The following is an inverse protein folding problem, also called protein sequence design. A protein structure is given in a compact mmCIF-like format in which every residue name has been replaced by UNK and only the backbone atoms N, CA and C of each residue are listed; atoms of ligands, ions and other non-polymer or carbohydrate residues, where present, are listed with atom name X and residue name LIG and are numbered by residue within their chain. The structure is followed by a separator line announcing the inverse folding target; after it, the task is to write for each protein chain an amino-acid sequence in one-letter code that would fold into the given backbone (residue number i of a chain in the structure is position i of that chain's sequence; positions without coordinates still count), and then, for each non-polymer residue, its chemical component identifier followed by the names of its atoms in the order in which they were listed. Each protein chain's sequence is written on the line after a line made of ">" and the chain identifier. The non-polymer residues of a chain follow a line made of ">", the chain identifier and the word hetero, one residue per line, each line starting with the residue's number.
data_IF_669565366275
#
_entry.id   IF_669565366275
#
_cell.length_a   1.000
_cell.length_b   1.000
_cell.length_c   1.000
_cell.angle_alpha   90.00
_cell.angle_beta   90.00
_cell.angle_gamma   90.00
#
_symmetry.space_group_name_H-M   'P 1'
#
loop_
_entity.id
_entity.type
_entity.pdbx_description
1 polymer ?
#
# COMPACT_ATOMS: atom_id res chain seq x y z
N UNK A 1 6.42 11.55 -10.26
CA UNK A 1 6.56 12.62 -8.99
C UNK A 1 7.54 12.43 -8.17
N UNK A 2 8.20 13.82 -7.99
CA UNK A 2 9.52 13.53 -6.92
C UNK A 2 9.50 14.79 -5.67
N UNK A 3 8.92 14.78 -4.54
CA UNK A 3 8.83 16.40 -3.98
C UNK A 3 8.68 15.87 -2.84
N UNK A 4 8.82 16.52 -1.27
CA UNK A 4 8.81 16.08 0.09
C UNK A 4 7.21 15.99 0.72
N UNK A 5 6.46 16.99 0.00
CA UNK A 5 4.99 16.90 -0.03
C UNK A 5 3.95 15.77 -0.78
N UNK A 6 4.98 14.84 -1.67
CA UNK A 6 4.08 13.65 -1.91
C UNK A 6 5.33 12.56 -1.90
N UNK A 7 4.89 12.19 -0.52
CA UNK A 7 6.52 11.07 -0.06
C UNK A 7 4.82 10.15 0.79
N UNK A 8 5.45 9.06 0.84
CA UNK A 8 4.78 7.63 1.32
C UNK A 8 4.32 6.66 0.02
N UNK A 9 4.55 5.28 0.67
CA UNK A 9 4.10 4.43 -0.30
C UNK A 9 2.41 4.33 -0.78
N UNK A 10 1.71 5.37 -0.24
CA UNK A 10 0.22 5.75 -1.09
C UNK A 10 0.28 6.53 -2.04
N UNK A 11 1.03 6.77 -2.23
CA UNK A 11 1.60 7.99 -3.54
C UNK A 11 1.28 7.30 -4.71
N UNK A 12 2.32 6.53 -5.28
CA UNK A 12 2.31 5.45 -6.30
C UNK A 12 1.42 5.26 -7.26
N UNK A 13 0.84 4.83 -6.02
CA UNK A 13 -1.10 4.33 -6.58
C UNK A 13 -2.10 5.54 -6.80
N UNK A 14 -1.61 6.66 -6.84
CA UNK A 14 -2.36 8.14 -7.55
C UNK A 14 -2.27 7.91 -8.94
N UNK A 15 -1.31 7.63 -9.69
CA UNK A 15 -1.09 7.90 -10.65
C UNK A 15 -1.73 7.16 -11.38
N UNK A 16 -2.19 5.76 -11.17
CA UNK A 16 -3.15 5.26 -11.69
C UNK A 16 -4.76 5.83 -11.66
N UNK A 17 -4.66 6.06 -10.33
CA UNK A 17 -6.45 6.50 -10.33
C UNK A 17 -6.63 7.60 -10.58
N UNK A 18 -5.28 8.64 -10.45
CA UNK A 18 -5.43 10.24 -11.46
C UNK A 18 -5.48 10.01 -12.99
N UNK A 19 -4.83 8.83 -13.23
CA UNK A 19 -5.16 9.00 -15.15
C UNK A 19 -5.94 8.52 -15.19
N UNK A 20 -6.60 7.37 -14.19
CA UNK A 20 -8.42 6.68 -14.51
C UNK A 20 -9.06 7.87 -14.50
N UNK A 21 -9.38 8.80 -13.74
CA UNK A 21 -10.11 10.41 -13.88
C UNK A 21 -9.90 11.14 -14.28
N UNK A 22 -8.99 11.43 -15.02
CA UNK A 22 -8.50 12.19 -16.34
C UNK A 22 -9.07 11.26 -17.76
N UNK A 23 -9.10 10.34 -17.53
CA UNK A 23 -9.38 9.99 -19.10
C UNK A 23 -10.49 9.56 -19.12
N UNK A 24 -11.81 9.08 -18.23
CA UNK A 24 -12.99 9.31 -17.46
C UNK A 24 -13.72 10.80 -17.38
N UNK A 25 -12.74 11.72 -18.04
CA UNK A 25 -13.24 13.44 -17.84
C UNK A 25 -13.63 13.74 -16.24
N UNK A 26 -13.85 13.09 -15.09
CA UNK A 26 -13.80 13.84 -14.10
C UNK A 26 -13.19 15.48 -13.73
N UNK A 27 -13.56 15.86 -13.47
CA UNK A 27 -13.18 17.60 -13.00
C UNK A 27 -13.04 17.82 -10.89
N UNK A 28 -13.50 16.46 -10.64
CA UNK A 28 -13.74 16.73 -9.21
C UNK A 28 -13.16 15.18 -8.53
N UNK A 29 -12.39 15.43 -7.53
CA UNK A 29 -12.02 14.40 -6.84
C UNK A 29 -12.31 14.45 -5.03
N UNK A 30 -12.28 12.58 -4.63
CA UNK A 30 -12.96 13.06 -3.30
C UNK A 30 -11.85 12.02 -2.41
N UNK A 31 -11.34 12.13 -1.67
CA UNK A 31 -10.39 11.65 -0.61
C UNK A 31 -10.61 11.50 0.41
N UNK A 32 -10.61 10.38 1.38
CA UNK A 32 -10.79 9.80 2.54
C UNK A 32 -9.72 9.40 3.08
N UNK A 33 -9.72 9.73 4.56
CA UNK A 33 -8.97 9.70 5.88
C UNK A 33 -8.66 10.65 7.12
N UNK A 34 -7.84 10.31 7.97
CA UNK A 34 -7.54 11.41 8.95
C UNK A 34 -6.96 12.44 8.71
N UNK A 35 -6.99 13.63 9.65
CA UNK A 35 -6.28 14.98 9.38
C UNK A 35 -4.70 14.92 9.39
N UNK A 36 -4.34 13.61 9.86
CA UNK A 36 -2.17 14.10 9.96
C UNK A 36 -2.50 12.90 8.63
N UNK A 37 -3.30 12.38 7.76
CA UNK A 37 -2.90 11.22 7.12
C UNK A 37 -2.16 12.14 5.38
N UNK A 38 -1.09 11.24 5.53
CA UNK A 38 -0.32 11.39 4.08
C UNK A 38 -0.78 11.05 3.22
N UNK A 39 -1.60 10.09 2.89
CA UNK A 39 -2.83 10.28 1.10
C UNK A 39 -3.64 11.20 1.25
N UNK A 40 -4.12 11.79 2.19
CA UNK A 40 -5.18 13.18 2.19
C UNK A 40 -3.89 14.15 1.76
N UNK A 41 -2.48 14.43 2.18
CA UNK A 41 -2.08 15.66 1.66
C UNK A 41 -0.95 15.13 0.46
N UNK A 42 -1.02 13.61 0.04
CA UNK A 42 -0.68 13.66 -1.32
C UNK A 42 -1.75 13.44 -2.40
N UNK A 43 -2.77 13.52 -2.06
CA UNK A 43 -4.39 13.68 -3.09
C UNK A 43 -4.37 15.12 -2.95
N UNK A 44 -4.47 15.98 -1.66
CA UNK A 44 -4.40 17.47 -2.10
C UNK A 44 -3.50 17.78 -3.09
N UNK A 45 -2.31 17.71 -3.19
CA UNK A 45 -0.89 18.40 -3.72
C UNK A 45 -1.52 17.84 -5.14
N UNK A 46 -1.65 16.40 -5.41
CA UNK A 46 -1.32 15.74 -7.05
C UNK A 46 -2.51 15.99 -7.65
N UNK A 47 -3.50 16.31 -7.09
CA UNK A 47 -4.90 16.67 -7.37
C UNK A 47 -5.32 17.98 -7.73
N UNK A 48 -4.72 18.97 -7.30
CA UNK A 48 -4.27 20.67 -7.22
C UNK A 48 -3.63 20.50 -8.77
N UNK A 49 -2.44 19.87 -8.54
CA UNK A 49 -1.33 19.74 -9.74
C UNK A 49 -2.09 19.28 -10.93
N UNK A 50 -2.71 18.42 -10.71
CA UNK A 50 -3.53 17.91 -12.11
C UNK A 50 -5.07 18.43 -12.66
N UNK A 51 -4.97 20.06 -11.83
CA UNK A 51 -6.24 20.95 -12.08
C UNK A 51 -7.48 20.02 -11.50
N UNK A 52 -7.88 19.51 -10.70
CA UNK A 52 -9.11 18.95 -10.09
C UNK A 52 -9.15 19.79 -8.99
N UNK A 53 -10.71 20.12 -8.91
CA UNK A 53 -11.39 20.39 -7.59
C UNK A 53 -11.07 18.94 -6.53
N UNK A 54 -10.51 19.09 -5.51
CA UNK A 54 -9.79 18.08 -4.37
C UNK A 54 -11.01 18.34 -3.03
N UNK A 55 -11.77 17.42 -2.46
CA UNK A 55 -12.73 17.41 -1.39
C UNK A 55 -11.73 16.51 -0.62
N UNK A 56 -11.74 16.52 0.43
CA UNK A 56 -11.52 15.39 1.44
C UNK A 56 -12.37 15.35 2.67
N UNK A 57 -12.19 13.95 3.44
CA UNK A 57 -13.54 14.17 4.08
C UNK A 57 -13.06 12.76 5.36
N UNK A 58 -13.33 12.93 6.31
CA UNK A 58 -12.96 11.79 7.12
C UNK A 58 -13.65 11.39 7.90
N UNK A 59 -15.00 10.89 7.06
CA UNK A 59 -16.02 10.04 7.67
C UNK A 59 -16.43 9.34 6.01
N UNK A 60 -16.07 7.79 6.18
CA UNK A 60 -16.69 6.79 5.49
C UNK A 60 -18.08 7.26 4.83
N UNK A 61 -19.09 7.19 5.42
CA UNK A 61 -20.26 7.68 5.16
C UNK A 61 -20.60 8.47 4.53
N UNK A 62 -19.35 10.06 4.55
CA UNK A 62 -19.62 10.79 3.48
C UNK A 62 -19.22 10.75 2.13
N UNK A 63 -18.36 9.95 1.94
CA UNK A 63 -17.93 9.84 0.52
C UNK A 63 -18.67 9.39 0.10
N UNK A 64 -19.80 7.99 0.42
CA UNK A 64 -21.09 7.32 -0.14
C UNK A 64 -22.24 8.63 -1.01
N UNK A 65 -21.94 9.40 0.11
CA UNK A 65 -23.33 10.29 -0.08
C UNK A 65 -22.94 10.92 -1.27
N UNK A 66 -21.79 11.54 -1.31
CA UNK A 66 -20.90 12.83 -2.35
C UNK A 66 -21.07 12.08 -3.54
N UNK A 67 -20.81 10.78 -3.60
CA UNK A 67 -20.90 9.87 -4.55
C UNK A 67 -21.20 9.58 -4.92
N UNK A 68 -22.86 9.21 -4.85
CA UNK A 68 -24.16 9.10 -5.21
C UNK A 68 -24.51 10.69 -5.97
N UNK A 69 -24.35 11.90 -5.70
CA UNK A 69 -25.28 13.55 -5.90
C UNK A 69 -24.07 13.84 -6.42
N UNK A 70 -22.75 13.60 -6.55
CA UNK A 70 -21.94 14.56 -7.34
C UNK A 70 -21.31 15.36 -6.81
N UNK A 71 -20.33 16.47 -6.80
CA UNK A 71 -20.44 17.44 -5.94
C UNK A 71 -20.66 18.96 -7.07
N UNK A 72 -21.83 19.72 -6.74
CA UNK A 72 -22.61 20.62 -7.31
C UNK A 72 -22.79 20.26 -8.42
N UNK A 73 -23.72 19.23 -8.17
CA UNK A 73 -24.54 18.25 -9.34
C UNK A 73 -23.36 18.05 -10.61
N UNK A 74 -22.45 18.13 -10.42
CA UNK A 74 -21.28 17.12 -11.22
C UNK A 74 -20.63 15.75 -10.70
N UNK A 75 -20.14 14.95 -11.27
CA UNK A 75 -19.42 12.95 -10.72
C UNK A 75 -18.44 13.64 -10.35
N UNK A 76 -18.08 12.88 -8.81
CA UNK A 76 -16.74 13.29 -8.69
C UNK A 76 -16.08 11.71 -8.45
N UNK A 77 -14.79 11.63 -9.04
CA UNK A 77 -13.92 10.14 -8.86
C UNK A 77 -13.57 10.11 -7.22
N UNK A 78 -13.85 9.06 -6.83
CA UNK A 78 -13.55 8.59 -5.56
C UNK A 78 -12.07 7.81 -5.17
N UNK A 79 -11.16 8.39 -4.72
CA UNK A 79 -9.81 7.88 -4.47
C UNK A 79 -10.09 6.87 -3.48
N UNK A 80 -10.18 5.23 -3.57
CA UNK A 80 -10.16 4.75 -2.61
C UNK A 80 -8.52 4.26 -1.46
N UNK A 81 -9.06 4.09 -0.47
CA UNK A 81 -8.11 3.27 0.21
C UNK A 81 -7.19 2.42 0.16
N UNK A 82 -7.63 1.17 -0.86
CA UNK A 82 -7.25 0.48 -1.39
C UNK A 82 -8.12 -0.58 -1.19
N UNK A 83 -8.79 -1.68 -2.12
CA UNK A 83 -9.49 -2.88 -2.27
C UNK A 83 -8.96 -3.90 -3.26
N UNK A 84 -9.26 -5.00 -2.88
CA UNK A 84 -8.75 -6.12 -3.73
C UNK A 84 -9.17 -5.80 -5.41
N UNK A 85 -8.74 -5.93 -6.48
CA UNK A 85 -8.79 -5.57 -7.46
C UNK A 85 -8.46 -4.05 -7.82
N UNK A 86 -7.81 -3.21 -6.56
CA UNK A 86 -7.39 -1.78 -7.25
C UNK A 86 -6.24 -1.74 -8.05
N UNK A 87 -6.37 -0.90 -9.10
CA UNK A 87 -5.37 -1.18 -10.05
C UNK A 87 -4.06 -0.37 -9.53
N UNK A 88 -4.17 0.17 -8.34
CA UNK A 88 -2.69 0.65 -7.36
C UNK A 88 -1.87 0.01 -6.76
N UNK A 89 -2.11 -1.64 -7.56
CA UNK A 89 -1.14 -2.75 -7.18
C UNK A 89 0.04 -2.70 -7.95
N UNK A 90 -0.45 -2.31 -9.26
CA UNK A 90 0.42 -2.27 -10.25
C UNK A 90 1.56 -1.37 -9.66
N UNK A 91 1.46 -0.19 -9.35
CA UNK A 91 2.25 0.79 -8.54
C UNK A 91 3.15 0.27 -7.94
N UNK A 92 2.72 -0.46 -7.17
CA UNK A 92 3.89 -1.38 -6.11
C UNK A 92 4.84 -2.71 -6.65
N UNK A 93 3.61 -3.12 -7.56
CA UNK A 93 4.74 -4.33 -8.47
C UNK A 93 6.17 -3.32 -9.25
N UNK A 94 5.77 -2.29 -9.95
CA UNK A 94 6.73 -1.72 -10.16
C UNK A 94 7.40 -1.37 -9.67
N UNK A 95 7.14 -0.79 -8.58
CA UNK A 95 8.25 -0.63 -7.33
C UNK A 95 8.85 -1.89 -7.06
N UNK A 96 8.74 -2.66 -6.67
CA UNK A 96 9.19 -4.13 -6.27
C UNK A 96 10.00 -3.95 -7.79
N UNK A 97 9.76 -3.52 -8.60
CA UNK A 97 10.72 -4.07 -10.11
C UNK A 97 11.46 -3.03 -9.99
N UNK A 98 11.52 -1.91 -9.95
CA UNK A 98 12.83 -1.17 -9.31
C UNK A 98 13.49 -1.48 -8.44
N UNK A 99 13.35 -1.60 -7.28
CA UNK A 99 13.61 -2.36 -6.49
C UNK A 99 14.75 -3.89 -6.50
N UNK A 100 14.58 -4.85 -7.38
CA UNK A 100 15.21 -5.39 -8.03
C UNK A 100 16.08 -4.96 -9.19
N UNK A 101 15.66 -4.11 -10.00
CA UNK A 101 16.71 -3.46 -10.47
C UNK A 101 18.06 -3.09 -10.07
N UNK A 102 17.79 -2.29 -9.52
CA UNK A 102 18.80 -1.33 -8.74
C UNK A 102 19.55 -2.72 -7.68
N UNK A 103 19.48 -3.68 -7.41
CA UNK A 103 19.88 -4.79 -6.88
C UNK A 103 19.53 -4.46 -5.33
N UNK A 104 18.65 -4.33 -4.78
CA UNK A 104 18.87 -4.15 -3.68
C UNK A 104 18.29 -5.65 -2.97
N UNK A 105 17.22 -6.00 -3.95
CA UNK A 105 16.69 -7.34 -3.26
C UNK A 105 17.88 -9.21 -3.33
N UNK A 106 19.09 -8.53 -3.85
CA UNK A 106 19.90 -9.35 -3.82
C UNK A 106 20.96 -9.11 -2.54
N UNK A 107 20.70 -7.97 -1.85
CA UNK A 107 21.32 -7.61 -0.71
C UNK A 107 20.64 -8.45 0.80
N UNK A 108 19.39 -8.65 0.65
CA UNK A 108 18.56 -9.56 1.58
C UNK A 108 17.77 -10.11 1.77
N UNK A 109 17.57 -11.38 2.55
CA UNK A 109 16.47 -12.56 2.34
C UNK A 109 15.51 -12.61 2.64
N UNK A 110 15.18 -11.34 3.50
CA UNK A 110 13.93 -11.04 4.15
C UNK A 110 13.45 -9.88 3.80
N UNK A 111 12.15 -9.90 3.31
CA UNK A 111 11.36 -8.55 3.49
C UNK A 111 10.43 -8.20 4.07
N UNK A 112 10.19 -7.24 4.85
CA UNK A 112 9.32 -6.85 5.89
C UNK A 112 7.84 -5.83 5.27
N UNK A 113 6.86 -5.97 5.29
CA UNK A 113 6.10 -5.13 4.96
C UNK A 113 4.20 -4.87 5.40
N UNK A 114 4.33 -3.84 5.99
CA UNK A 114 3.04 -3.60 6.85
C UNK A 114 2.10 -4.02 5.90
N UNK A 115 1.03 -5.10 6.34
CA UNK A 115 -0.60 -4.90 5.98
C UNK A 115 -1.51 -4.77 6.36
N UNK A 116 -1.65 -4.09 5.98
CA UNK A 116 -3.42 -2.80 6.26
C UNK A 116 -4.43 -3.29 5.33
N UNK A 117 -4.37 -3.04 3.81
CA UNK A 117 -5.24 -3.16 3.11
C UNK A 117 -4.80 -4.32 2.08
N UNK A 118 -3.78 -5.04 2.31
CA UNK A 118 -3.04 -5.67 1.81
C UNK A 118 -2.19 -5.63 0.42
N UNK A 119 -2.50 -4.56 -0.28
CA UNK A 119 -2.00 -4.10 -1.75
C UNK A 119 -0.93 -4.41 -1.55
N UNK A 120 -0.24 -3.50 -0.67
CA UNK A 120 1.36 -3.40 -0.84
C UNK A 120 2.31 -5.05 -0.49
N UNK A 121 1.42 -5.51 0.32
CA UNK A 121 1.95 -6.90 0.49
C UNK A 121 2.10 -7.62 -0.47
N UNK A 122 0.64 -8.08 -1.48
CA UNK A 122 0.31 -8.77 -2.21
C UNK A 122 1.32 -8.62 -3.36
N UNK A 123 1.66 -7.06 -3.90
CA UNK A 123 1.91 -6.60 -4.89
C UNK A 123 3.71 -6.36 -4.86
N UNK A 124 3.82 -7.08 -3.53
CA UNK A 124 5.98 -7.60 -3.66
C UNK A 124 5.60 -9.03 -3.44
N UNK A 125 4.42 -9.75 -2.93
CA UNK A 125 4.44 -11.26 -3.06
C UNK A 125 4.73 -11.22 -4.65
N UNK A 126 3.75 -10.93 -5.70
CA UNK A 126 4.26 -10.82 -6.81
C UNK A 126 5.12 -10.34 -7.49
N UNK A 127 5.95 -9.70 -6.96
CA UNK A 127 6.83 -8.42 -7.96
C UNK A 127 8.15 -9.75 -7.21
N UNK A 128 8.43 -10.35 -6.03
CA UNK A 128 9.60 -11.08 -5.71
C UNK A 128 9.47 -12.99 -6.73
N UNK A 129 8.06 -13.26 -7.05
CA UNK A 129 8.25 -14.05 -7.33
C UNK A 129 8.39 -13.95 -8.91
N UNK A 130 7.39 -12.95 -9.87
CA UNK A 130 7.70 -12.42 -11.20
C UNK A 130 9.50 -12.25 -11.77
N UNK A 131 9.98 -11.67 -10.53
CA UNK A 131 11.62 -11.45 -10.28
C UNK A 131 12.07 -12.81 -10.40
N UNK A 132 11.67 -13.84 -10.14
CA UNK A 132 12.99 -15.24 -9.45
C UNK A 132 13.45 -14.39 -8.22
N UNK A 133 12.92 -14.07 -7.34
CA UNK A 133 13.47 -13.37 -5.97
C UNK A 133 13.19 -14.60 -4.79
N UNK A 134 14.42 -14.93 -4.09
CA UNK A 134 14.17 -15.72 -3.24
C UNK A 134 13.91 -14.76 -1.53
N UNK A 135 13.27 -13.58 -1.46
CA UNK A 135 13.30 -12.71 -0.58
C UNK A 135 12.03 -13.78 0.55
N UNK A 136 12.02 -13.88 1.81
CA UNK A 136 10.85 -14.33 2.55
C UNK A 136 10.22 -13.19 2.67
N UNK A 137 8.94 -12.92 2.58
CA UNK A 137 8.37 -12.18 2.68
C UNK A 137 7.33 -12.23 4.13
N UNK A 138 7.39 -11.43 5.00
CA UNK A 138 7.02 -11.19 6.16
C UNK A 138 6.16 -9.65 6.66
N UNK A 139 4.46 -10.07 6.61
CA UNK A 139 3.51 -9.39 6.64
C UNK A 139 2.99 -8.80 8.25
N UNK A 140 3.64 -7.68 8.14
CA UNK A 140 3.30 -7.33 9.64
C UNK A 140 1.97 -7.02 9.76
N UNK A 141 1.05 -7.35 10.48
CA UNK A 141 -0.65 -6.80 10.71
C UNK A 141 -0.34 -5.85 11.57
N UNK A 142 -1.12 -4.58 11.19
CA UNK A 142 -0.87 -3.54 12.25
C UNK A 142 -2.82 -3.43 12.62
N UNK A 143 -3.86 -4.37 12.14
CA UNK A 143 -5.12 -4.28 12.43
C UNK A 143 -5.73 -5.31 12.83
N UNK A 144 -5.88 -6.03 11.88
CA UNK A 144 -6.40 -7.58 11.23
C UNK A 144 -5.58 -8.87 11.81
N UNK A 145 -6.71 -10.03 11.99
CA UNK A 145 -5.77 -10.98 13.12
C UNK A 145 -5.61 -11.29 11.68
N UNK A 146 -4.24 -12.37 11.84
CA UNK A 146 -3.36 -13.13 10.80
C UNK A 146 -4.19 -13.88 9.69
N UNK A 147 -6.02 -14.51 10.17
CA UNK A 147 -6.57 -15.32 9.28
C UNK A 147 -6.58 -14.41 8.36
N UNK A 148 -7.33 -12.88 9.25
CA UNK A 148 -8.34 -12.11 8.00
C UNK A 148 -7.35 -11.03 7.01
N UNK A 149 -5.82 -11.41 6.95
CA UNK A 149 -5.21 -10.57 6.84
C UNK A 149 -4.45 -11.68 5.54
N UNK A 150 -4.38 -13.06 5.51
CA UNK A 150 -4.49 -14.26 5.15
C UNK A 150 -5.61 -14.21 3.70
N UNK A 151 -6.74 -14.13 4.31
CA UNK A 151 -8.30 -13.90 3.21
C UNK A 151 -8.21 -12.68 2.19
N UNK A 152 -7.34 -11.70 3.29
CA UNK A 152 -7.33 -10.45 1.99
C UNK A 152 -6.17 -9.99 1.57
N UNK A 153 -5.17 -11.00 1.36
CA UNK A 153 -3.87 -11.08 0.31
C UNK A 153 -4.46 -11.80 -0.58
N UNK A 154 -4.70 -13.32 -0.06
CA UNK A 154 -5.50 -14.20 -1.37
C UNK A 154 -7.22 -13.77 -2.25
N UNK A 155 -7.45 -13.25 -1.45
CA UNK A 155 -8.70 -12.64 -2.44
C UNK A 155 -7.85 -11.16 -3.33
N UNK A 156 -7.32 -10.52 -3.13
CA UNK A 156 -6.11 -9.49 -3.79
C UNK A 156 -5.39 -9.99 -4.55
N UNK A 157 -4.96 -11.37 -4.31
CA UNK A 157 -3.77 -12.60 -5.79
C UNK A 157 -4.70 -13.02 -6.47
N UNK A 158 -5.65 -13.43 -6.26
CA UNK A 158 -7.26 -14.25 -7.07
C UNK A 158 -7.42 -12.98 -7.70
N UNK A 159 -7.83 -11.76 -7.66
CA UNK A 159 -8.29 -11.12 -8.63
C UNK A 159 -7.65 -10.45 -9.40
N UNK A 160 -5.79 -10.04 -9.15
CA UNK A 160 -4.68 -10.57 -10.14
C UNK A 160 -4.43 -11.64 -10.94
N UNK A 161 -5.39 -11.99 -10.49
CA UNK A 161 -4.90 -13.59 -11.60
C UNK A 161 -3.76 -14.26 -11.59
N UNK A 162 -3.45 -13.91 -10.12
CA UNK A 162 -1.55 -14.52 -9.60
C UNK A 162 -2.10 -15.75 -9.34
N UNK A 163 -3.12 -16.75 -8.63
CA UNK A 163 -2.84 -18.01 -8.25
C UNK A 163 -3.29 -18.75 -9.27
N UNK A 164 -3.85 -18.17 -10.49
CA UNK A 164 -3.88 -19.28 -11.58
C UNK A 164 -2.46 -19.44 -12.64
N UNK A 165 -1.21 -18.24 -12.17
CA UNK A 165 -0.43 -18.64 -12.91
C UNK A 165 0.87 -19.34 -12.12
N UNK A 166 0.55 -19.62 -10.96
CA UNK A 166 1.62 -20.47 -9.66
C UNK A 166 1.10 -21.74 -9.95
N UNK A 167 0.37 -22.31 -10.57
CA UNK A 167 0.14 -23.43 -10.30
C UNK A 167 -0.94 -24.38 -8.88
N UNK A 168 -1.93 -25.01 -9.29
CA UNK A 168 -2.80 -25.91 -8.07
C UNK A 168 -1.15 -26.31 -7.01
N UNK A 169 -0.99 -26.05 -5.71
CA UNK A 169 -0.59 -26.46 -4.83
C UNK A 169 -0.13 -25.39 -4.19
N UNK A 170 -0.06 -24.16 -4.42
CA UNK A 170 1.21 -23.11 -3.66
C UNK A 170 0.36 -22.84 -2.52
N UNK A 171 0.67 -22.70 -1.20
CA UNK A 171 -0.25 -22.32 -0.15
C UNK A 171 0.36 -20.97 0.26
N UNK A 172 -0.16 -20.07 0.64
CA UNK A 172 -0.19 -18.32 1.08
C UNK A 172 0.82 -18.15 2.23
N UNK A 173 0.94 -19.36 2.67
CA UNK A 173 1.84 -19.55 4.17
C UNK A 173 3.65 -19.42 3.22
N UNK A 174 3.83 -20.60 2.11
CA UNK A 174 4.66 -20.44 1.53
C UNK A 174 5.19 -18.76 0.93
N UNK A 175 4.31 -18.45 0.49
CA UNK A 175 4.61 -17.00 -0.08
C UNK A 175 4.77 -15.73 0.75
N UNK A 176 4.13 -15.93 1.81
CA UNK A 176 4.08 -14.81 2.95
C UNK A 176 3.81 -15.72 4.29
N UNK A 177 4.72 -15.29 5.50
CA UNK A 177 4.86 -15.21 6.71
C UNK A 177 3.58 -13.79 7.56
N UNK A 178 3.19 -14.30 8.04
CA UNK A 178 2.22 -13.17 8.35
C UNK A 178 2.16 -12.95 10.30
N UNK A 179 2.93 -11.91 10.94
CA UNK A 179 3.08 -11.41 11.88
C UNK A 179 1.92 -10.71 12.49
N UNK A 180 1.72 -10.98 13.51
CA UNK A 180 0.63 -9.98 14.26
C UNK A 180 1.58 -8.64 15.14
N UNK A 181 0.79 -7.70 14.76
CA UNK A 181 1.19 -6.96 16.38
C UNK A 181 0.62 -7.36 17.38
N UNK A 182 1.70 -7.26 18.34
CA UNK A 182 0.48 -7.21 20.11
C UNK A 182 -0.35 -6.08 19.94
N UNK A 183 -1.72 -6.30 20.57
CA UNK A 183 -2.55 -5.01 20.41
C UNK A 183 -2.22 -3.94 20.79
N UNK A 184 -2.05 -2.87 19.41
CA UNK A 184 -2.02 -1.70 19.51
C UNK A 184 -2.80 -0.50 20.27
N UNK A 185 -3.09 0.52 20.71
CA UNK A 185 -3.70 1.29 20.84
C UNK A 185 -4.28 2.20 19.30
N UNK A 186 -5.47 2.72 19.75
CA UNK A 186 -6.22 3.19 17.88
C UNK A 186 -5.17 3.30 16.90
N UNK A 187 -5.25 3.42 15.24
CA UNK A 187 -4.89 3.92 14.22
C UNK A 187 -3.91 5.65 15.02
N UNK A 188 -2.87 5.65 14.52
CA UNK A 188 -2.16 6.56 14.95
C UNK A 188 -1.09 6.95 16.58
N UNK A 189 -1.29 5.77 17.38
CA UNK A 189 -0.93 5.98 18.36
C UNK A 189 0.43 5.31 18.62
N UNK A 190 1.22 5.62 18.53
CA UNK A 190 2.64 5.12 19.07
C UNK A 190 3.14 4.00 20.76
N UNK A 191 3.05 2.89 20.60
CA UNK A 191 3.78 2.37 21.62
C UNK A 191 5.21 2.23 21.98
N UNK A 192 5.85 2.20 22.96
CA UNK A 192 6.96 1.92 23.65
C UNK A 192 7.39 0.21 22.78
N UNK A 193 6.55 -0.47 22.92
CA UNK A 193 7.05 -1.77 21.92
C UNK A 193 7.77 -1.66 20.57
N UNK A 194 6.90 -0.16 19.66
CA UNK A 194 6.98 -0.65 18.48
C UNK A 194 8.66 0.20 18.57
N UNK A 195 9.17 1.81 19.44
CA UNK A 195 10.39 1.77 19.36
C UNK A 195 11.36 0.86 19.86
N UNK A 196 10.84 -0.43 20.23
CA UNK A 196 12.00 -1.51 21.07
C UNK A 196 11.97 -2.42 19.36
N UNK A 197 10.87 -2.67 18.83
CA UNK A 197 10.94 -3.66 17.78
C UNK A 197 11.34 -3.11 16.56
N UNK A 198 11.66 -1.61 15.90
CA UNK A 198 11.98 -0.83 14.89
C UNK A 198 13.50 -1.31 14.85
N UNK A 199 13.77 -1.25 16.47
CA UNK A 199 15.32 -1.76 16.98
C UNK A 199 16.16 -3.32 16.28
N UNK A 200 15.32 -4.04 16.81
CA UNK A 200 15.40 -5.52 16.27
C UNK A 200 15.46 -6.09 15.29
N UNK A 201 15.23 -5.42 13.67
CA UNK A 201 15.25 -5.72 12.65
C UNK A 201 16.85 -5.38 11.96
N UNK A 202 17.88 -5.32 13.10
CA UNK A 202 19.35 -4.74 12.86
C UNK A 202 20.24 -5.47 11.85
N UNK A 203 19.71 -6.58 11.49
CA UNK A 203 20.94 -7.22 10.76
C UNK A 203 19.73 -8.14 9.58
N UNK A 204 20.40 -7.91 8.47
CA UNK A 204 19.80 -8.18 6.68
C UNK A 204 18.52 -8.18 6.64
N UNK A 205 17.54 -7.45 6.81
CA UNK A 205 16.38 -7.12 6.66
C UNK A 205 16.01 -6.22 6.03
N UNK A 206 15.58 -6.04 4.55
CA UNK A 206 15.02 -4.85 3.74
C UNK A 206 13.29 -4.82 4.73
N UNK A 207 13.54 -4.00 5.77
CA UNK A 207 12.16 -3.45 6.01
C UNK A 207 11.34 -2.21 4.96
N UNK A 208 10.51 -2.43 4.46
CA UNK A 208 10.11 -1.55 3.25
C UNK A 208 8.20 -1.04 4.07
N UNK A 209 8.52 -0.31 5.18
CA UNK A 209 7.41 0.67 5.75
C UNK A 209 7.83 1.11 7.06
N UNK A 210 7.84 2.45 7.41
CA UNK A 210 8.53 3.05 8.29
C UNK A 210 9.95 3.54 8.19
N UNK A 211 11.11 4.60 7.96
CA UNK A 211 12.00 5.21 7.96
C UNK A 211 12.74 4.56 9.28
N UNK A 212 13.80 3.88 8.99
CA UNK A 212 15.21 4.28 9.37
C UNK A 212 16.11 3.51 8.80
N UNK A 213 17.31 4.44 8.44
CA UNK A 213 18.23 3.47 7.24
C UNK A 213 19.24 3.69 7.90
N UNK A 214 20.28 2.02 8.66
CA UNK A 214 21.77 1.87 8.47
C UNK A 214 22.21 1.52 7.47
N UNK A 215 23.47 1.58 7.32
CA UNK A 215 24.21 1.00 5.97
C UNK A 215 25.29 0.94 6.86
N UNK A 216 25.23 -0.76 5.96
CA UNK A 216 26.55 -1.63 6.38
C UNK A 216 27.99 -0.82 6.34
N UNK A 217 28.57 -0.46 7.73
CA UNK A 217 29.94 -0.25 7.79
C UNK A 217 30.70 -1.24 6.95
N UNK A 218 31.46 -1.08 6.01
CA UNK A 218 32.68 -1.91 5.48
C UNK A 218 33.92 -2.02 6.83
#
# INVERSE_FOLDING_TARGET
>A
MTGSAISGHKVKKLEFHFSEALKNGYKTVIGCGESSSNYCRSIAVTGKELGFHVHLVQCSNLVNFLTNRGIDGQPAYVLPAGFPGDPGIYAYIDTFHELFLQGVTKEFTDLVVSCDSGITTSAFIIGNYLTGGNLRVHALSTRESKMQCQMIIVDILEKCGFLQQVGDGIDIGDLVSIVESSREPKHGEVCDEHLGRTTVYKKNVCVCVCFFFERRNL
#
